data_IF_142892192954
#
_entry.id   IF_142892192954
#
_cell.length_a   1.000
_cell.length_b   1.000
_cell.length_c   1.000
_cell.angle_alpha   90.00
_cell.angle_beta   90.00
_cell.angle_gamma   90.00
#
_symmetry.space_group_name_H-M   'P 1'
#
loop_
_entity.id
_entity.type
_entity.pdbx_description
1 polymer ?
#
# COMPACT_ATOMS: atom_id res chain seq x y z
N UNK A 1 -26.63 -1.97 -7.12
CA UNK A 1 -26.11 -1.91 -5.64
C UNK A 1 -24.96 -1.90 -5.31
N UNK A 2 -24.82 -0.67 -4.54
CA UNK A 2 -23.49 -0.37 -3.97
C UNK A 2 -22.41 -1.16 -4.31
N UNK A 3 -21.21 -1.12 -4.76
CA UNK A 3 -20.20 -1.58 -4.73
C UNK A 3 -19.90 -1.74 -3.23
N UNK A 4 -19.78 -3.02 -2.77
CA UNK A 4 -19.34 -3.39 -1.14
C UNK A 4 -17.94 -2.84 -1.14
N UNK A 5 -16.98 -3.60 -2.54
CA UNK A 5 -15.59 -3.46 -2.43
C UNK A 5 -14.70 -2.14 -2.49
N UNK A 6 -15.40 -1.04 -3.07
CA UNK A 6 -14.44 0.12 -3.55
C UNK A 6 -13.83 0.15 -2.24
N UNK A 7 -14.44 0.83 -1.15
CA UNK A 7 -13.08 1.14 -0.17
C UNK A 7 -12.53 -0.05 0.04
N UNK A 8 -12.39 -1.49 0.18
CA UNK A 8 -11.64 -2.39 0.38
C UNK A 8 -10.78 -2.61 -0.55
N UNK A 9 -11.41 -2.24 -2.00
CA UNK A 9 -9.81 -2.39 -3.21
C UNK A 9 -9.05 -1.22 -3.40
N UNK A 10 -9.69 0.32 -2.82
CA UNK A 10 -8.86 1.21 -2.90
C UNK A 10 -7.85 1.13 -1.90
N UNK A 11 -8.48 0.48 -0.66
CA UNK A 11 -7.15 0.26 0.60
C UNK A 11 -5.85 -0.90 1.32
N UNK A 12 -6.02 -1.80 0.18
CA UNK A 12 -5.84 -3.21 0.86
C UNK A 12 -4.49 -3.43 0.14
N UNK A 13 -3.75 -2.48 -0.59
CA UNK A 13 -2.73 -2.81 -1.46
C UNK A 13 -1.87 -1.33 -0.93
N UNK A 14 -0.93 -2.01 0.32
CA UNK A 14 0.66 -1.02 0.70
C UNK A 14 1.39 -0.94 -0.33
N UNK A 15 1.89 0.45 -0.57
CA UNK A 15 3.29 0.66 -1.45
C UNK A 15 4.61 0.40 -0.53
N UNK A 16 5.41 0.11 -1.39
CA UNK A 16 6.84 -0.59 -0.53
C UNK A 16 6.74 0.63 0.01
N UNK A 17 6.81 1.50 -0.02
CA UNK A 17 7.99 2.64 1.03
C UNK A 17 7.13 2.66 2.04
N UNK A 18 5.76 2.01 2.51
CA UNK A 18 5.50 1.84 3.56
C UNK A 18 5.11 0.69 3.83
N UNK A 19 6.06 -0.10 3.72
CA UNK A 19 6.82 -1.74 3.93
C UNK A 19 7.97 -1.54 4.49
N UNK A 20 7.94 -2.09 5.62
CA UNK A 20 9.11 -2.52 6.41
C UNK A 20 9.11 -4.13 7.24
N UNK A 21 10.57 -4.87 6.41
CA UNK A 21 10.79 -6.12 6.80
C UNK A 21 11.36 -5.90 8.37
N UNK A 22 10.56 -6.80 9.22
CA UNK A 22 11.13 -7.27 10.79
C UNK A 22 12.26 -8.05 10.46
N UNK A 23 13.45 -7.56 11.19
CA UNK A 23 14.51 -8.30 10.97
C UNK A 23 15.17 -8.80 12.49
N UNK A 24 14.34 -8.65 13.66
CA UNK A 24 14.72 -9.33 14.81
C UNK A 24 13.19 -9.51 15.60
N UNK A 25 13.57 -10.30 16.71
CA UNK A 25 12.26 -10.65 17.34
C UNK A 25 11.32 -11.49 16.76
N UNK A 26 10.46 -11.70 18.21
CA UNK A 26 9.46 -13.07 17.42
C UNK A 26 8.52 -12.66 16.25
N UNK A 27 8.49 -11.32 15.62
CA UNK A 27 8.11 -11.44 14.24
C UNK A 27 8.75 -10.96 12.99
N UNK A 28 10.31 -11.99 13.59
CA UNK A 28 11.39 -11.77 12.25
C UNK A 28 10.74 -12.14 11.00
N UNK A 29 11.04 -11.65 10.01
CA UNK A 29 10.22 -12.14 8.25
C UNK A 29 8.84 -11.57 8.23
N UNK A 30 8.12 -11.11 9.42
CA UNK A 30 7.17 -10.29 8.94
C UNK A 30 6.86 -9.23 8.55
N UNK A 31 6.09 -8.41 7.83
CA UNK A 31 6.28 -6.97 7.37
C UNK A 31 5.21 -6.44 8.10
N UNK A 32 6.30 -5.01 8.40
CA UNK A 32 5.68 -4.03 9.20
C UNK A 32 4.84 -2.89 8.21
N UNK A 33 3.64 -2.34 8.49
CA UNK A 33 2.92 -1.41 7.72
C UNK A 33 3.25 0.25 8.38
N UNK A 34 3.81 1.24 8.36
CA UNK A 34 3.83 2.33 8.93
C UNK A 34 3.03 2.73 8.92
N UNK A 35 2.82 3.22 10.26
CA UNK A 35 1.37 3.72 10.93
C UNK A 35 1.21 4.88 10.36
N UNK A 36 1.66 5.96 10.05
CA UNK A 36 1.12 6.93 9.36
C UNK A 36 0.65 6.66 7.81
N UNK A 37 1.18 5.80 7.30
CA UNK A 37 0.31 5.34 6.20
C UNK A 37 -1.32 4.97 6.43
N UNK A 38 -1.30 4.37 7.54
CA UNK A 38 -2.78 3.99 7.33
C UNK A 38 -3.75 5.28 7.92
N UNK A 39 -2.91 6.43 8.92
CA UNK A 39 -3.88 7.22 8.71
C UNK A 39 -3.60 8.34 7.50
N UNK A 40 -3.35 8.25 7.01
CA UNK A 40 -2.94 9.00 5.41
C UNK A 40 -4.32 8.69 4.36
N UNK A 41 -4.16 6.93 4.58
CA UNK A 41 -5.48 6.38 3.86
C UNK A 41 -6.85 6.44 4.21
N UNK A 42 -6.61 6.45 5.84
CA UNK A 42 -8.22 7.00 5.92
C UNK A 42 -8.77 8.33 5.93
N UNK A 43 -7.60 9.26 5.96
CA UNK A 43 -7.98 10.51 5.39
C UNK A 43 -8.16 10.66 3.83
N UNK A 44 -7.21 10.11 3.11
CA UNK A 44 -7.68 10.22 1.67
C UNK A 44 -9.18 9.32 1.31
N UNK A 45 -9.29 8.48 1.88
CA UNK A 45 -10.74 7.54 1.48
C UNK A 45 -12.29 8.71 2.40
N UNK A 46 -12.03 9.14 3.59
CA UNK A 46 -13.14 9.49 4.43
C UNK A 46 -12.58 11.13 4.41
N UNK A 47 -11.82 11.48 4.21
CA UNK A 47 -11.63 12.85 4.65
C UNK A 47 -10.79 13.16 6.09
N UNK A 48 -10.81 14.39 6.69
CA UNK A 48 -10.20 14.70 7.39
C UNK A 48 -10.52 14.15 8.50
N UNK A 49 -9.63 13.93 9.85
CA UNK A 49 -9.89 13.54 11.30
C UNK A 49 -10.84 14.34 12.13
N UNK A 50 -11.70 13.90 12.68
CA UNK A 50 -12.99 14.84 13.27
C UNK A 50 -14.08 15.05 12.44
N UNK A 51 -13.23 15.12 11.00
CA UNK A 51 -15.06 15.46 9.85
C UNK A 51 -15.16 13.72 9.13
N UNK A 52 -14.04 12.96 8.55
CA UNK A 52 -14.54 12.51 7.84
C UNK A 52 -14.53 10.80 8.39
N UNK A 53 -13.45 11.02 9.81
CA UNK A 53 -13.12 9.98 10.54
C UNK A 53 -12.71 10.48 11.82
N UNK A 54 -13.02 9.57 12.93
CA UNK A 54 -12.42 9.53 14.16
C UNK A 54 -12.29 8.38 15.13
N UNK A 55 -11.51 8.87 16.35
CA UNK A 55 -12.19 7.47 16.94
C UNK A 55 -11.97 7.82 18.37
N UNK A 56 -12.75 6.83 19.55
CA UNK A 56 -13.05 7.41 20.77
C UNK A 56 -11.98 6.21 21.38
N UNK A 57 -11.24 6.84 22.61
CA UNK A 57 -10.75 5.88 23.67
C UNK A 57 -11.85 5.50 24.21
N UNK A 58 -12.12 4.37 24.73
CA UNK A 58 -12.82 3.28 25.64
C UNK A 58 -12.27 2.90 26.98
N UNK A 59 -11.10 2.51 26.84
CA UNK A 59 -10.39 2.33 28.15
C UNK A 59 -8.65 2.19 27.66
N UNK A 60 -8.25 2.61 28.73
CA UNK A 60 -6.74 2.84 28.76
C UNK A 60 -6.13 1.70 29.93
N UNK A 61 -5.79 0.70 30.25
CA UNK A 61 -5.16 -0.53 31.26
C UNK A 61 -4.24 -0.52 30.99
N UNK A 62 -3.05 -1.29 32.35
CA UNK A 62 -2.16 -2.04 32.65
C UNK A 62 -2.33 -3.32 33.16
N UNK A 63 -1.93 -4.39 32.71
CA UNK A 63 -1.95 -5.59 33.08
C UNK A 63 -0.59 -6.61 32.87
N UNK A 64 -0.46 -7.10 34.23
CA UNK A 64 0.54 -7.66 35.43
C UNK A 64 0.67 -8.61 34.19
N UNK A 65 2.00 -9.30 33.23
CA UNK A 65 2.00 -10.46 32.61
C UNK A 65 3.09 -11.34 33.87
N UNK A 66 3.56 -12.47 32.77
CA UNK A 66 4.96 -13.16 34.02
C UNK A 66 6.25 -12.32 33.89
N UNK A 67 7.43 -12.23 34.85
CA UNK A 67 8.15 -12.00 34.95
C UNK A 67 8.28 -10.44 35.22
N UNK A 68 7.38 -10.51 36.17
CA UNK A 68 6.86 -8.19 36.36
C UNK A 68 6.86 -7.79 35.46
N UNK A 69 6.77 -8.06 34.04
CA UNK A 69 6.29 -7.52 32.81
C UNK A 69 5.21 -6.55 32.79
N UNK A 70 4.96 -5.80 32.46
CA UNK A 70 3.56 -5.00 32.13
C UNK A 70 3.39 -4.46 31.23
N UNK A 71 2.50 -4.53 31.05
CA UNK A 71 1.99 -4.08 29.42
C UNK A 71 0.54 -3.23 29.44
N UNK A 72 0.97 -2.35 28.42
CA UNK A 72 -0.09 -1.22 28.71
C UNK A 72 -1.53 -1.60 27.36
N UNK A 73 -2.46 -1.45 27.33
CA UNK A 73 -3.79 -1.39 26.08
C UNK A 73 -4.60 -0.85 26.13
N UNK A 74 -4.76 -0.15 24.84
CA UNK A 74 -6.04 0.72 24.80
C UNK A 74 -7.10 0.02 23.87
N UNK A 75 -8.24 0.71 24.32
CA UNK A 75 -9.59 0.11 23.89
C UNK A 75 -9.90 1.07 22.91
N UNK A 76 -10.47 0.84 21.59
CA UNK A 76 -11.00 2.39 20.56
C UNK A 76 -11.59 1.91 20.06
N UNK A 77 -13.16 2.52 19.53
CA UNK A 77 -13.91 2.57 18.37
C UNK A 77 -13.67 3.70 17.72
N UNK A 78 -12.97 3.15 16.55
CA UNK A 78 -12.99 4.09 15.19
C UNK A 78 -14.52 3.94 14.52
N UNK A 79 -14.48 5.58 14.07
CA UNK A 79 -15.82 5.85 12.67
C UNK A 79 -15.75 6.54 11.75
N UNK A 80 -16.06 5.64 10.70
CA UNK A 80 -15.69 6.55 8.80
C UNK A 80 -17.13 7.08 8.71
N UNK A 81 -16.84 8.18 7.77
CA UNK A 81 -17.99 9.08 7.46
C UNK A 81 -18.33 8.70 6.18
N UNK A 82 -19.32 8.03 5.92
CA UNK A 82 -19.76 7.19 4.35
C UNK A 82 -20.89 8.23 3.95
N UNK A 83 -20.34 9.45 2.88
CA UNK A 83 -21.89 10.59 2.63
C UNK A 83 -22.35 11.83 3.83
N UNK A 84 -23.17 11.38 4.17
CA UNK A 84 -23.44 12.31 5.86
C UNK A 84 -23.56 11.08 7.09
N UNK A 85 -23.45 9.78 6.69
CA UNK A 85 -23.67 9.63 7.88
C UNK A 85 -21.89 8.84 8.26
N UNK A 86 -22.28 8.44 9.81
CA UNK A 86 -21.46 8.00 10.68
C UNK A 86 -21.78 6.58 10.54
N UNK A 87 -20.36 5.82 10.29
CA UNK A 87 -20.64 3.90 10.49
C UNK A 87 -21.13 3.50 12.14
N UNK A 88 -21.26 2.51 11.81
CA UNK A 88 -21.27 1.64 13.25
C UNK A 88 -19.93 2.03 13.76
N UNK A 89 -19.48 1.72 15.83
CA UNK A 89 -18.44 1.94 16.02
C UNK A 89 -17.79 0.54 15.28
N UNK A 90 -16.12 0.86 14.97
CA UNK A 90 -15.53 -0.42 14.63
C UNK A 90 -14.32 -0.56 15.74
N UNK A 91 -14.33 -1.72 16.58
CA UNK A 91 -13.55 -2.39 17.71
C UNK A 91 -12.12 -2.74 17.32
N UNK A 92 -11.23 -1.46 17.81
CA UNK A 92 -9.39 -2.06 17.97
C UNK A 92 -9.30 -1.97 19.18
N UNK A 93 -8.20 -2.90 19.01
CA UNK A 93 -7.43 -3.05 20.46
C UNK A 93 -6.11 -2.60 20.73
N UNK A 94 -5.23 -2.46 21.07
CA UNK A 94 -3.82 -2.10 20.87
C UNK A 94 -3.19 -2.52 22.14
N UNK A 95 -2.02 -2.80 21.88
CA UNK A 95 -1.16 -3.15 23.10
C UNK A 95 0.48 -2.85 23.11
N UNK A 96 1.23 -2.26 24.12
CA UNK A 96 2.47 -2.23 23.56
C UNK A 96 2.76 -2.38 24.97
N UNK A 97 4.62 -3.02 25.32
CA UNK A 97 4.95 -3.13 26.46
C UNK A 97 5.10 -1.68 27.47
N UNK A 98 4.78 -1.51 28.92
CA UNK A 98 4.82 -0.67 29.89
C UNK A 98 6.21 -0.87 30.28
N UNK A 99 6.15 -1.93 31.06
CA UNK A 99 7.35 -2.69 31.83
C UNK A 99 8.14 -3.59 30.93
N UNK A 100 8.63 -4.13 30.24
CA UNK A 100 9.66 -4.53 29.28
C UNK A 100 11.18 -5.51 29.82
N UNK A 101 11.30 -6.47 30.01
CA UNK A 101 12.85 -7.10 30.47
C UNK A 101 13.98 -6.56 29.43
N UNK A 102 14.79 -6.04 29.69
CA UNK A 102 15.78 -5.60 28.85
C UNK A 102 17.16 -6.62 29.36
N UNK A 103 17.74 -6.37 28.41
CA UNK A 103 19.82 -6.85 28.90
C UNK A 103 20.34 -6.17 30.01
N UNK A 104 19.99 -5.09 29.97
CA UNK A 104 20.43 -3.88 31.27
C UNK A 104 19.28 -4.31 32.55
N UNK A 105 18.23 -5.47 32.44
CA UNK A 105 17.33 -4.67 33.65
C UNK A 105 15.61 -4.56 33.10
N UNK A 106 14.94 -4.14 33.86
CA UNK A 106 13.34 -3.42 33.51
C UNK A 106 13.86 -2.33 33.61
N UNK A 107 13.16 -2.12 31.97
CA UNK A 107 13.00 -0.50 31.25
C UNK A 107 11.28 -0.47 31.05
N UNK A 108 10.97 1.10 31.64
CA UNK A 108 9.91 1.25 31.53
C UNK A 108 9.89 2.37 30.77
N UNK A 109 8.53 2.04 29.48
CA UNK A 109 8.14 2.70 28.57
C UNK A 109 7.30 4.01 29.01
N UNK A 110 7.56 5.44 28.82
CA UNK A 110 6.78 6.73 28.98
C UNK A 110 5.85 6.87 27.70
N UNK A 111 6.15 5.98 26.74
CA UNK A 111 5.25 6.33 25.23
C UNK A 111 4.43 4.90 25.22
N UNK A 112 4.37 4.09 26.09
CA UNK A 112 3.67 2.95 25.64
C UNK A 112 1.93 2.96 25.34
N UNK A 113 1.17 4.18 25.84
CA UNK A 113 0.03 4.20 25.96
C UNK A 113 0.03 4.86 24.20
N UNK A 114 1.17 5.83 23.91
CA UNK A 114 1.20 6.10 22.54
C UNK A 114 0.63 5.10 21.78
N UNK A 115 1.90 4.35 21.58
CA UNK A 115 1.68 3.26 20.89
C UNK A 115 0.80 2.17 20.90
N UNK A 116 0.28 1.84 21.96
CA UNK A 116 -0.83 0.93 21.89
C UNK A 116 -1.61 1.79 21.26
N UNK A 117 -2.24 2.93 21.46
CA UNK A 117 -3.13 3.75 20.66
C UNK A 117 -3.59 3.31 19.05
N UNK A 118 -1.77 3.83 18.69
CA UNK A 118 -1.37 3.77 16.78
C UNK A 118 -1.63 1.94 16.64
N UNK A 119 -1.43 1.05 17.19
CA UNK A 119 -1.77 -0.26 17.15
C UNK A 119 -3.09 -0.76 17.24
N UNK A 120 -4.10 0.00 18.14
CA UNK A 120 -5.37 -0.19 18.52
C UNK A 120 -6.14 0.39 17.24
N UNK A 121 -5.27 1.81 16.62
CA UNK A 121 -5.79 2.10 15.59
C UNK A 121 -5.50 1.14 14.57
N UNK A 122 -4.79 0.59 13.76
CA UNK A 122 -4.17 -0.22 12.98
C UNK A 122 -5.15 -1.56 13.16
N UNK A 123 -5.33 -2.11 14.55
CA UNK A 123 -6.45 -2.54 14.54
C UNK A 123 -7.81 -2.74 13.93
N UNK A 124 -7.83 -1.53 13.69
CA UNK A 124 -9.35 -1.03 13.80
C UNK A 124 -10.16 -1.10 12.10
N UNK A 125 -8.21 -0.33 11.85
CA UNK A 125 -8.32 -0.13 10.33
C UNK A 125 -8.42 -1.72 9.41
N UNK A 126 -7.95 -2.50 9.89
CA UNK A 126 -7.81 -4.10 9.29
C UNK A 126 -9.49 -4.30 8.94
N UNK A 127 -10.26 -4.19 9.98
CA UNK A 127 -11.98 -4.18 9.46
C UNK A 127 -12.40 -3.43 8.06
N UNK A 128 -11.71 -1.75 8.03
CA UNK A 128 -12.00 -1.29 6.83
C UNK A 128 -10.94 -2.31 5.50
N UNK A 129 -10.48 -3.61 6.07
CA UNK A 129 -9.71 -3.86 4.56
C UNK A 129 -7.74 -3.31 4.47
N UNK A 130 -7.79 -2.22 4.95
CA UNK A 130 -6.79 -1.26 4.93
C UNK A 130 -5.01 -2.19 5.24
N UNK A 131 -4.48 -2.73 4.11
CA UNK A 131 -3.71 -3.20 4.06
C UNK A 131 -3.42 -4.99 4.07
N UNK A 132 -4.81 -5.38 3.35
CA UNK A 132 -5.66 -6.40 3.84
C UNK A 132 -4.06 -7.94 3.16
N UNK A 133 -4.06 -7.01 1.78
CA UNK A 133 -3.19 -8.07 0.65
C UNK A 133 -1.72 -8.36 1.79
N UNK A 134 -0.68 -7.73 2.62
CA UNK A 134 -0.18 -7.85 3.55
C UNK A 134 -0.12 -8.79 4.64
N UNK A 135 -1.62 -9.09 4.99
CA UNK A 135 -1.82 -9.89 5.92
C UNK A 135 -2.09 -11.29 5.43
N UNK A 136 -3.00 -11.26 4.08
CA UNK A 136 -3.46 -11.98 3.42
C UNK A 136 -2.14 -13.45 2.88
N UNK A 137 -0.80 -12.48 2.17
CA UNK A 137 -0.17 -12.89 1.79
C UNK A 137 1.34 -13.67 2.83
N UNK A 138 1.71 -12.81 3.84
CA UNK A 138 2.63 -12.79 4.71
C UNK A 138 1.95 -13.93 5.69
N UNK A 139 0.63 -14.11 5.91
CA UNK A 139 0.80 -14.56 7.10
C UNK A 139 0.76 -16.22 6.63
N UNK A 140 1.57 -16.83 6.77
CA UNK A 140 1.27 -18.36 6.48
C UNK A 140 0.51 -18.93 8.07
N UNK A 141 -0.78 -18.91 7.52
CA UNK A 141 -1.54 -18.76 8.08
C UNK A 141 -1.56 -20.55 8.70
N UNK A 142 -2.11 -20.95 9.98
CA UNK A 142 -2.24 -22.30 10.61
C UNK A 142 -3.06 -23.38 9.44
N UNK A 143 -3.80 -22.31 8.29
CA UNK A 143 -4.99 -22.92 7.60
C UNK A 143 -4.28 -23.46 6.30
N UNK A 144 -2.58 -22.51 6.03
CA UNK A 144 -1.84 -23.37 5.08
C UNK A 144 -1.59 -25.04 4.74
N UNK A 145 -2.17 -25.27 4.02
CA UNK A 145 -1.88 -26.48 3.47
C UNK A 145 -0.59 -26.82 3.15
N UNK A 146 0.06 -27.51 3.80
CA UNK A 146 1.72 -27.63 3.40
C UNK A 146 2.27 -28.49 2.00
N UNK A 147 0.95 -29.34 1.18
CA UNK A 147 0.91 -29.88 0.45
C UNK A 147 -0.56 -29.05 -0.55
N UNK A 148 -0.54 -28.03 -0.33
CA UNK A 148 -1.21 -27.12 -1.22
C UNK A 148 0.03 -26.84 -2.62
N UNK A 149 -0.42 -27.25 -3.75
CA UNK A 149 0.55 -26.47 -4.73
C UNK A 149 -0.05 -24.96 -4.57
N UNK A 150 1.58 -24.34 -5.17
CA UNK A 150 1.03 -22.76 -5.04
C UNK A 150 0.25 -22.45 -5.96
N UNK A 151 -0.87 -21.74 -5.98
CA UNK A 151 -1.85 -21.38 -6.48
C UNK A 151 -1.18 -20.53 -6.93
N UNK A 152 -1.38 -20.69 -8.61
CA UNK A 152 -0.60 -19.01 -9.43
C UNK A 152 -1.28 -18.23 -9.00
N UNK A 153 -0.08 -17.04 -8.30
CA UNK A 153 -0.99 -16.02 -8.37
C UNK A 153 -1.28 -15.58 -9.73
N UNK A 154 -2.68 -15.20 -8.88
CA UNK A 154 -3.81 -14.23 -9.96
C UNK A 154 -3.12 -13.54 -9.80
N UNK A 155 -1.97 -12.57 -10.27
CA UNK A 155 -1.59 -11.05 -10.58
C UNK A 155 -2.78 -11.15 -11.87
N UNK A 156 -4.23 -10.44 -11.14
CA UNK A 156 -4.60 -9.70 -12.25
C UNK A 156 -4.52 -7.91 -11.36
N UNK A 157 -3.16 -7.98 -11.48
CA UNK A 157 -2.86 -6.38 -11.57
C UNK A 157 -3.65 -6.07 -13.34
N UNK A 158 -4.73 -5.86 -12.83
CA UNK A 158 -5.48 -4.68 -14.09
C UNK A 158 -3.55 -4.11 -14.60
N UNK A 159 -3.12 -4.89 -15.52
CA UNK A 159 -2.19 -3.83 -16.19
C UNK A 159 -3.14 -3.00 -17.08
N UNK A 160 -3.36 -1.79 -16.81
CA UNK A 160 -3.92 -0.60 -17.44
C UNK A 160 -3.06 -0.87 -18.97
N UNK A 161 -3.74 -1.63 -20.50
CA UNK A 161 -2.93 -1.71 -21.20
C UNK A 161 -2.64 -0.63 -22.07
N UNK A 162 -1.82 -0.06 -21.89
CA UNK A 162 -1.43 1.51 -22.33
C UNK A 162 -1.18 1.29 -24.01
N UNK A 163 -2.45 2.04 -24.75
CA UNK A 163 -2.44 1.67 -26.14
C UNK A 163 -1.39 3.04 -26.28
N UNK A 164 -1.25 2.39 -27.98
CA UNK A 164 -0.79 3.12 -28.96
C UNK A 164 -1.61 4.25 -29.24
N UNK A 165 -1.34 5.47 -28.94
CA UNK A 165 -1.87 7.09 -29.75
C UNK A 165 -2.47 6.92 -30.68
N UNK A 166 -1.55 6.60 -31.47
CA UNK A 166 -1.62 6.66 -32.74
C UNK A 166 -2.50 5.38 -33.87
N UNK A 167 -1.82 4.28 -33.22
CA UNK A 167 -2.60 2.93 -33.87
C UNK A 167 -3.51 2.47 -33.10
N UNK A 168 -3.75 2.81 -31.77
CA UNK A 168 -4.62 1.87 -30.92
C UNK A 168 -4.23 0.34 -30.26
N UNK A 169 -2.63 0.12 -31.22
CA UNK A 169 -2.45 -0.93 -30.39
C UNK A 169 -1.91 -1.15 -29.17
N UNK A 170 -1.88 -2.00 -28.14
CA UNK A 170 -1.11 -2.11 -26.67
C UNK A 170 0.53 -2.23 -27.12
N UNK A 171 0.39 -1.51 -26.13
CA UNK A 171 2.17 -0.63 -25.70
C UNK A 171 2.58 -2.26 -24.65
N UNK A 172 3.96 -2.79 -25.21
CA UNK A 172 4.42 -3.72 -24.54
C UNK A 172 5.58 -3.66 -23.74
N UNK A 173 5.97 -3.85 -22.84
CA UNK A 173 7.72 -3.73 -22.56
C UNK A 173 8.47 -4.31 -23.01
N UNK A 174 9.77 -3.92 -24.04
CA UNK A 174 10.85 -3.95 -24.32
C UNK A 174 12.22 -4.36 -23.49
N UNK A 175 13.05 -4.87 -24.17
CA UNK A 175 14.49 -4.95 -23.44
C UNK A 175 15.25 -4.14 -24.48
N UNK A 176 16.44 -3.29 -24.09
CA UNK A 176 16.87 -2.03 -24.60
C UNK A 176 17.85 -2.23 -25.36
N UNK A 177 18.86 -1.99 -26.41
CA UNK A 177 20.27 -2.17 -26.73
C UNK A 177 21.20 -2.85 -25.41
N UNK A 178 20.87 -1.74 -24.05
CA UNK A 178 21.77 -1.62 -23.52
C UNK A 178 21.79 -2.64 -22.51
N UNK A 179 20.70 -3.69 -22.65
CA UNK A 179 20.32 -4.51 -21.93
C UNK A 179 18.87 -4.54 -21.03
N UNK A 180 18.56 -2.88 -20.37
CA UNK A 180 17.66 -2.85 -19.60
C UNK A 180 16.49 -3.79 -19.92
N UNK A 181 15.71 -3.47 -18.91
CA UNK A 181 14.56 -4.11 -19.15
C UNK A 181 13.62 -3.11 -19.03
N UNK A 182 12.68 -2.29 -19.93
CA UNK A 182 11.48 -1.18 -19.83
C UNK A 182 10.49 -1.71 -19.87
N UNK A 183 9.83 -1.20 -18.75
CA UNK A 183 8.14 -1.62 -19.33
C UNK A 183 7.71 -0.61 -19.69
N UNK A 184 6.05 -1.18 -20.19
CA UNK A 184 5.33 -0.85 -20.90
C UNK A 184 4.96 1.33 -20.75
N UNK A 185 5.15 1.64 -19.67
CA UNK A 185 5.02 2.78 -19.31
C UNK A 185 6.18 3.80 -19.18
N UNK A 186 7.21 2.84 -19.37
CA UNK A 186 8.31 3.16 -19.74
C UNK A 186 8.92 3.74 -21.17
N UNK A 187 8.03 2.79 -22.22
CA UNK A 187 8.37 3.05 -24.01
C UNK A 187 7.07 3.97 -24.12
N UNK A 188 6.02 4.06 -23.48
CA UNK A 188 4.99 4.99 -23.50
C UNK A 188 5.73 6.55 -23.66
N UNK A 189 6.36 7.28 -22.49
CA UNK A 189 6.67 7.83 -22.13
C UNK A 189 8.12 8.20 -23.11
N UNK A 190 9.19 7.13 -23.62
CA UNK A 190 9.92 7.43 -23.92
C UNK A 190 9.63 7.42 -25.79
N UNK A 191 8.25 7.08 -26.07
CA UNK A 191 7.92 7.38 -27.37
C UNK A 191 6.49 8.19 -27.66
N UNK A 192 6.78 8.92 -26.51
CA UNK A 192 5.50 10.33 -26.35
C UNK A 192 4.20 9.56 -27.13
N UNK A 193 3.77 8.44 -25.61
CA UNK A 193 2.57 8.35 -26.12
C UNK A 193 2.25 7.24 -27.11
N UNK A 194 3.44 7.08 -28.21
CA UNK A 194 3.36 5.84 -29.15
C UNK A 194 3.84 4.58 -29.31
N UNK A 195 3.10 3.76 -30.02
CA UNK A 195 4.41 2.61 -30.21
C UNK A 195 5.60 2.65 -30.80
N UNK A 196 6.96 2.37 -30.67
CA UNK A 196 8.46 1.90 -31.01
C UNK A 196 8.26 2.44 -32.81
N UNK A 197 7.29 1.63 -32.93
CA UNK A 197 7.10 1.48 -34.67
C UNK A 197 6.34 2.62 -35.15
N UNK A 198 5.11 3.51 -34.68
CA UNK A 198 4.53 4.57 -34.98
C UNK A 198 5.69 5.94 -34.68
N UNK A 199 6.54 5.67 -33.69
CA UNK A 199 7.14 6.64 -32.78
C UNK A 199 8.36 6.82 -34.11
N UNK A 200 9.02 5.83 -34.30
CA UNK A 200 9.79 5.57 -35.43
C UNK A 200 9.60 6.18 -36.80
N UNK A 201 8.29 5.75 -37.38
CA UNK A 201 7.66 6.32 -38.17
C UNK A 201 7.31 7.71 -38.24
N UNK A 202 7.09 8.29 -37.47
CA UNK A 202 6.91 9.77 -37.02
C UNK A 202 8.29 10.67 -37.21
N UNK A 203 9.64 10.01 -36.50
CA UNK A 203 10.95 11.08 -36.68
C UNK A 203 11.31 10.87 -38.01
N UNK A 204 11.08 9.54 -38.90
CA UNK A 204 11.55 9.89 -40.04
C UNK A 204 10.77 10.65 -41.12
N UNK A 205 9.51 10.91 -40.78
CA UNK A 205 8.61 11.68 -41.83
C UNK A 205 9.43 13.17 -41.36
N UNK A 206 9.35 13.29 -40.15
CA UNK A 206 9.56 15.09 -39.87
C UNK A 206 11.52 14.80 -40.30
N UNK A 207 12.15 13.74 -40.50
CA UNK A 207 13.76 14.12 -41.12
C UNK A 207 13.69 14.40 -42.35
N UNK A 208 12.15 13.45 -43.20
CA UNK A 208 12.31 13.88 -44.53
C UNK A 208 12.07 15.09 -45.00
N UNK A 209 10.82 15.45 -43.98
CA UNK A 209 9.98 17.25 -44.27
C UNK A 209 11.37 18.35 -43.86
N UNK A 210 12.44 17.69 -43.14
CA UNK A 210 13.46 18.81 -42.91
C UNK A 210 14.47 18.89 -43.69
N UNK A 211 14.54 17.93 -44.35
CA UNK A 211 15.52 17.76 -46.02
C UNK A 211 14.96 18.69 -46.88
N UNK A 212 13.72 18.28 -47.38
CA UNK A 212 12.94 18.61 -48.54
C UNK A 212 13.03 20.70 -48.07
N UNK A 213 13.00 21.21 -47.12
CA UNK A 213 12.73 22.37 -46.78
C UNK A 213 13.98 23.16 -46.78
N UNK A 214 15.32 22.24 -46.27
CA UNK A 214 16.62 22.78 -46.44
C UNK A 214 16.75 22.80 -47.64
N UNK A 215 16.46 21.65 -49.07
CA UNK A 215 17.05 21.96 -50.03
C UNK A 215 15.93 23.18 -51.10
N UNK A 216 14.78 23.14 -50.38
CA UNK A 216 13.82 24.50 -51.31
C UNK A 216 14.95 26.21 -50.84
N UNK A 217 15.66 25.80 -49.55
CA UNK A 217 16.33 27.05 -49.25
C UNK A 217 17.74 27.37 -49.68
N UNK A 218 17.87 26.20 -50.51
CA UNK A 218 18.94 26.43 -51.00
C UNK A 218 19.08 26.93 -52.98
N UNK A 219 17.81 27.05 -53.29
CA UNK A 219 17.83 27.43 -54.30
C UNK A 219 17.13 28.54 -54.95
#
# INVERSE_FOLDING_TARGET
>A
MPDNMIVYDAVRAVPNAAKRSITAGRLKGKTDINPMWRIKVLTEQFGVCGFGWKYEILSERLETGANNEISAFVTIHLYVKIGDAWSAPIPGVGGSAFVAKERSGLYTSDECFKMALTDAISVACKALGVGADVYWDADASKYTNPNAQPAMPSSATQQQIIQCQKCGKPIQGTIGTDGRQYSAVDVYKQCRGMCPDCYKAVREAAKAQQAAKQTEAAT
#
